data_IF_287870583331
#
_entry.id   IF_287870583331
#
_cell.length_a   1.000
_cell.length_b   1.000
_cell.length_c   1.000
_cell.angle_alpha   90.00
_cell.angle_beta   90.00
_cell.angle_gamma   90.00
#
_symmetry.space_group_name_H-M   'P 1'
#
loop_
_entity.id
_entity.type
_entity.pdbx_description
1 polymer ?
#
# COMPACT_ATOMS: atom_id res chain seq x y z
N UNK A 1 3.95 -7.04 14.02
CA UNK A 1 4.86 -7.37 13.06
C UNK A 1 4.70 -7.88 12.01
N UNK A 2 5.48 -8.26 10.66
CA UNK A 2 5.21 -7.89 9.02
C UNK A 2 6.61 -9.24 9.24
N UNK A 3 6.18 -10.17 8.17
CA UNK A 3 7.13 -11.35 7.38
C UNK A 3 6.46 -11.20 6.47
N UNK A 4 8.10 -11.11 5.42
CA UNK A 4 8.16 -11.54 4.16
C UNK A 4 8.05 -13.09 3.79
N UNK A 5 8.31 -14.24 2.97
CA UNK A 5 8.53 -15.41 2.64
C UNK A 5 8.45 -15.04 0.95
N UNK A 6 9.23 -16.47 1.28
CA UNK A 6 9.55 -16.33 -0.88
C UNK A 6 8.32 -17.41 -1.24
N UNK A 7 6.90 -16.82 -2.44
CA UNK A 7 6.80 -17.88 -2.92
C UNK A 7 7.06 -18.33 -3.66
N UNK A 8 6.60 -19.62 -3.81
CA UNK A 8 6.39 -20.84 -5.21
C UNK A 8 7.15 -19.94 -6.64
N UNK A 9 7.06 -19.20 -7.09
CA UNK A 9 7.64 -17.93 -7.93
C UNK A 9 8.65 -17.30 -7.58
N UNK A 10 10.39 -17.54 -7.85
CA UNK A 10 11.08 -16.70 -7.96
C UNK A 10 11.39 -15.03 -7.80
N UNK A 11 11.23 -15.10 -6.96
CA UNK A 11 10.85 -13.04 -6.86
C UNK A 11 10.14 -12.83 -6.66
N UNK A 12 9.06 -13.30 -6.31
CA UNK A 12 7.47 -13.29 -5.66
C UNK A 12 7.33 -13.11 -4.32
N UNK A 13 7.03 -12.43 -3.56
CA UNK A 13 6.56 -12.46 -2.30
C UNK A 13 4.90 -13.08 -1.25
N UNK A 14 5.62 -13.16 -0.77
CA UNK A 14 3.95 -13.26 0.51
C UNK A 14 4.31 -12.80 1.74
N UNK A 15 3.54 -11.71 1.70
CA UNK A 15 3.54 -10.95 3.04
C UNK A 15 2.80 -11.44 4.29
N UNK A 16 2.70 -11.55 5.19
CA UNK A 16 2.35 -11.53 6.20
C UNK A 16 2.04 -10.29 7.72
N UNK A 17 0.98 -10.25 8.31
CA UNK A 17 1.15 -9.68 9.09
C UNK A 17 0.03 -9.78 10.17
N UNK A 18 0.58 -9.19 11.16
CA UNK A 18 -0.81 -9.38 12.62
C UNK A 18 -1.54 -8.08 12.10
N UNK A 19 -3.15 -8.86 12.40
CA UNK A 19 -4.30 -7.97 11.94
C UNK A 19 -4.72 -7.28 12.88
N UNK A 20 -5.25 -6.04 12.91
CA UNK A 20 -5.59 -5.16 13.63
C UNK A 20 -7.10 -5.14 14.38
N UNK A 21 -7.04 -4.81 15.18
CA UNK A 21 -8.01 -4.82 15.63
C UNK A 21 -9.39 -3.76 15.67
N UNK A 22 -10.04 -3.65 15.27
CA UNK A 22 -11.62 -2.79 14.28
C UNK A 22 -11.08 -2.47 12.78
N UNK A 23 -9.95 -3.22 12.27
CA UNK A 23 -9.47 -3.01 10.87
C UNK A 23 -10.18 -3.52 10.22
N UNK A 24 -11.04 -3.40 9.13
CA UNK A 24 -11.80 -4.09 8.01
C UNK A 24 -11.48 -4.47 6.56
N UNK A 25 -10.38 -3.64 6.13
CA UNK A 25 -9.43 -3.91 5.33
C UNK A 25 -8.05 -3.43 4.70
N UNK A 26 -7.07 -3.63 4.09
CA UNK A 26 -5.94 -3.81 4.37
C UNK A 26 -5.80 -2.96 2.77
N UNK A 27 -4.41 -1.79 2.51
CA UNK A 27 -3.89 -1.32 1.52
C UNK A 27 -2.40 -1.87 1.82
N UNK A 28 -1.80 -2.24 0.80
CA UNK A 28 -0.38 -3.32 0.65
C UNK A 28 0.13 -2.57 -0.47
N UNK A 29 1.33 -2.11 0.17
CA UNK A 29 2.25 -0.95 -0.58
C UNK A 29 3.66 -1.60 -0.50
N UNK A 30 4.43 -1.15 -1.46
CA UNK A 30 5.75 -1.60 -2.22
C UNK A 30 6.27 -0.34 -2.72
N UNK A 31 7.65 0.18 -2.21
CA UNK A 31 8.42 0.98 -3.10
C UNK A 31 9.94 0.46 -3.03
N UNK A 32 10.50 1.18 -3.48
CA UNK A 32 12.01 0.90 -3.95
C UNK A 32 13.05 2.05 -3.14
N UNK A 33 13.92 0.73 -2.09
CA UNK A 33 14.83 1.25 -1.03
C UNK A 33 15.54 2.15 -1.43
N UNK A 34 15.99 2.16 -2.92
CA UNK A 34 17.06 3.14 -2.93
C UNK A 34 16.31 4.56 -3.30
N UNK A 35 14.94 4.98 -3.11
CA UNK A 35 14.26 6.40 -3.01
C UNK A 35 14.00 6.57 -1.73
N UNK A 36 14.55 5.70 -1.01
CA UNK A 36 14.31 5.98 0.49
C UNK A 36 15.13 7.16 0.98
N UNK A 37 14.83 8.42 1.66
CA UNK A 37 15.77 9.46 1.77
C UNK A 37 15.45 10.07 3.29
N UNK A 38 16.26 10.51 3.72
CA UNK A 38 16.19 11.08 5.05
C UNK A 38 16.88 12.77 4.85
N UNK A 39 15.73 13.74 5.00
CA UNK A 39 16.03 15.21 5.21
C UNK A 39 15.58 15.77 6.16
N UNK A 40 15.81 16.88 6.79
CA UNK A 40 15.35 17.49 7.68
C UNK A 40 14.36 17.01 8.96
N UNK A 41 15.21 15.54 9.35
CA UNK A 41 14.13 14.46 10.36
C UNK A 41 13.11 14.34 9.86
N UNK A 42 12.77 14.29 8.75
CA UNK A 42 12.00 13.61 8.11
C UNK A 42 12.06 12.52 7.32
N UNK A 43 11.58 11.32 7.10
CA UNK A 43 11.83 10.13 5.58
C UNK A 43 11.14 10.27 4.76
N UNK A 44 11.27 10.36 3.68
CA UNK A 44 10.75 10.61 2.42
C UNK A 44 10.72 8.93 1.94
N UNK A 45 9.73 8.31 1.57
CA UNK A 45 10.08 6.78 0.83
C UNK A 45 9.77 6.97 -0.57
N UNK A 46 9.90 8.10 -1.18
CA UNK A 46 9.95 8.15 -2.74
C UNK A 46 8.37 7.89 -3.19
N UNK A 47 8.77 7.39 -4.66
CA UNK A 47 7.65 7.20 -5.20
C UNK A 47 7.07 5.40 -4.82
N UNK A 48 5.46 5.40 -4.31
CA UNK A 48 4.97 4.14 -4.10
C UNK A 48 3.96 3.25 -4.93
N UNK A 49 4.12 1.61 -4.70
CA UNK A 49 2.90 1.00 -5.90
C UNK A 49 2.33 0.52 -5.07
N UNK A 50 1.26 0.71 -5.00
CA UNK A 50 -0.43 0.25 -4.28
C UNK A 50 -0.38 -1.05 -4.97
N UNK A 51 0.06 -2.25 -4.27
CA UNK A 51 0.33 -4.29 -5.12
C UNK A 51 -1.43 -4.62 -4.56
N UNK A 52 -2.35 -4.06 -3.72
CA UNK A 52 -3.31 -4.53 -3.15
C UNK A 52 -4.23 -3.64 -2.89
N UNK A 53 -5.25 -2.66 -3.18
CA UNK A 53 -6.28 -2.08 -2.17
C UNK A 53 -7.49 -2.89 -1.25
N UNK A 54 -7.43 -2.50 -0.38
CA UNK A 54 -8.97 -3.17 0.58
C UNK A 54 -9.05 -4.90 0.86
N UNK A 55 -7.59 -5.43 0.86
CA UNK A 55 -7.70 -6.58 1.29
C UNK A 55 -8.03 -6.94 2.42
N UNK A 56 -9.32 -7.82 2.42
CA UNK A 56 -9.55 -8.60 3.79
C UNK A 56 -9.07 -9.31 4.92
N UNK A 57 -8.43 -9.88 4.58
CA UNK A 57 -7.09 -10.37 5.06
C UNK A 57 -5.94 -10.29 5.68
N UNK A 58 -5.42 -10.16 6.43
CA UNK A 58 -3.65 -10.35 7.03
C UNK A 58 -2.82 -10.72 5.89
N UNK A 59 -3.05 -11.49 4.88
CA UNK A 59 -1.98 -11.40 4.29
C UNK A 59 -1.76 -11.36 2.73
N UNK A 60 -1.10 -10.86 2.07
CA UNK A 60 -0.73 -10.71 0.48
C UNK A 60 -0.17 -11.61 -0.47
N UNK A 61 -0.23 -11.87 -1.39
CA UNK A 61 0.41 -12.97 -2.26
C UNK A 61 0.89 -12.06 -3.56
N UNK A 62 1.96 -11.62 -3.90
CA UNK A 62 2.39 -11.52 -5.31
C UNK A 62 1.66 -11.71 -6.19
N UNK A 63 0.82 -10.91 -7.25
CA UNK A 63 0.79 -11.72 -8.49
C UNK A 63 2.12 -12.00 -9.37
N UNK A 64 1.92 -13.06 -10.69
CA UNK A 64 3.27 -13.29 -11.80
C UNK A 64 3.92 -11.95 -12.78
N UNK A 65 2.60 -10.80 -11.96
CA UNK A 65 3.56 -9.86 -12.86
C UNK A 65 4.27 -8.66 -11.80
N UNK A 66 4.65 -9.17 -10.95
CA UNK A 66 5.45 -8.77 -9.46
C UNK A 66 6.68 -8.55 -10.00
N UNK A 67 7.23 -7.02 -9.59
CA UNK A 67 8.09 -7.03 -10.15
C UNK A 67 9.55 -7.65 -9.23
N UNK A 68 10.39 -7.27 -10.16
CA UNK A 68 12.11 -8.53 -9.36
C UNK A 68 12.77 -7.41 -9.16
N UNK A 69 13.17 -6.72 -7.68
CA UNK A 69 14.61 -6.15 -7.44
C UNK A 69 15.35 -6.68 -8.42
N UNK A 70 16.55 -5.56 -8.97
CA UNK A 70 17.30 -6.00 -9.79
C UNK A 70 18.70 -6.59 -8.66
N UNK A 71 19.97 -7.09 -8.69
CA UNK A 71 20.94 -7.41 -7.77
C UNK A 71 21.44 -6.07 -7.38
N UNK A 72 21.71 -6.27 -5.73
CA UNK A 72 22.06 -5.12 -5.36
C UNK A 72 21.12 -4.17 -4.79
N UNK A 73 19.76 -3.64 -5.49
CA UNK A 73 19.01 -3.16 -5.34
C UNK A 73 17.80 -4.40 -4.15
N UNK A 74 16.88 -3.48 -3.44
CA UNK A 74 16.08 -4.00 -2.67
C UNK A 74 14.54 -3.52 -2.42
N UNK A 75 13.66 -3.79 -2.48
CA UNK A 75 12.42 -3.52 -2.18
C UNK A 75 11.89 -3.24 -0.68
N UNK A 76 11.18 -2.26 -0.38
CA UNK A 76 10.44 -2.30 0.99
C UNK A 76 8.88 -2.64 0.90
N UNK A 77 8.04 -3.17 1.81
CA UNK A 77 6.49 -3.41 2.14
C UNK A 77 6.15 -2.34 3.18
N UNK A 78 4.90 -1.91 2.98
CA UNK A 78 4.43 -1.01 3.94
C UNK A 78 2.26 -1.76 4.06
N UNK A 79 2.48 -1.94 5.27
CA UNK A 79 0.23 -2.31 5.36
C UNK A 79 0.04 -0.86 5.78
N UNK A 80 -1.39 -0.71 5.83
CA UNK A 80 -2.26 0.42 5.88
C UNK A 80 -3.59 -0.08 6.04
N UNK A 81 -3.86 -0.01 7.15
CA UNK A 81 -5.13 -0.51 7.76
C UNK A 81 -6.31 0.54 7.75
N UNK A 82 -7.60 0.31 7.05
CA UNK A 82 -8.95 1.19 7.25
C UNK A 82 -9.35 0.68 8.16
N UNK A 83 -10.48 1.59 8.65
CA UNK A 83 -11.56 1.61 8.94
C UNK A 83 -12.80 2.35 8.74
N UNK A 84 -14.01 1.79 7.82
CA UNK A 84 -14.81 1.94 7.40
C UNK A 84 -13.77 2.44 6.05
N UNK A 85 -14.60 3.29 5.10
CA UNK A 85 -14.18 4.18 3.83
C UNK A 85 -12.59 4.76 3.92
N UNK A 86 -12.55 5.17 5.40
CA UNK A 86 -11.22 6.36 5.32
C UNK A 86 -9.88 5.66 5.72
N UNK A 87 -8.65 5.66 5.03
CA UNK A 87 -7.98 5.60 5.84
C UNK A 87 -7.75 5.72 7.07
N UNK A 88 -6.90 4.90 7.96
CA UNK A 88 -6.62 5.32 9.27
C UNK A 88 -5.55 6.46 9.19
N UNK A 89 -5.25 7.46 7.89
CA UNK A 89 -3.87 7.93 7.89
C UNK A 89 -2.41 7.31 7.48
N UNK A 90 -1.66 8.26 7.50
CA UNK A 90 -0.42 7.73 7.48
C UNK A 90 0.55 7.69 8.80
N UNK A 91 0.22 6.67 9.56
CA UNK A 91 0.92 6.53 11.08
C UNK A 91 -0.80 6.58 12.32
N UNK A 92 -0.47 6.69 13.44
CA UNK A 92 -0.85 6.69 14.50
C UNK A 92 -0.79 7.97 15.32
N UNK A 93 -1.79 8.92 16.12
CA UNK A 93 -1.81 9.81 16.69
C UNK A 93 -0.49 9.68 18.00
N UNK A 94 0.26 8.11 18.13
CA UNK A 94 1.16 7.84 19.42
C UNK A 94 2.00 7.76 18.25
N UNK A 95 1.85 7.53 16.55
CA UNK A 95 3.02 7.02 15.49
C UNK A 95 2.93 8.03 14.23
N UNK A 96 2.84 9.23 14.10
CA UNK A 96 2.60 9.39 12.78
C UNK A 96 3.85 9.26 12.01
N UNK A 97 3.47 8.82 10.99
CA UNK A 97 4.20 8.73 10.12
C UNK A 97 4.90 9.89 9.06
N UNK A 98 6.35 9.69 8.93
CA UNK A 98 7.14 11.20 8.34
C UNK A 98 6.63 11.38 6.72
N UNK A 99 5.79 12.16 6.65
CA UNK A 99 5.59 12.93 5.56
C UNK A 99 4.69 11.96 4.28
N UNK A 100 3.65 12.49 3.66
CA UNK A 100 2.97 11.74 2.55
C UNK A 100 3.80 11.56 1.49
N UNK A 101 3.45 10.41 0.95
CA UNK A 101 4.41 10.54 -0.59
C UNK A 101 3.71 11.07 -1.81
N UNK A 102 5.11 12.08 -2.14
CA UNK A 102 5.23 12.82 -3.06
C UNK A 102 4.46 12.47 -4.55
N UNK A 103 4.50 11.38 -4.73
CA UNK A 103 3.51 10.66 -5.81
C UNK A 103 2.92 9.06 -5.76
N UNK A 104 1.67 8.87 -6.29
CA UNK A 104 1.04 7.40 -5.67
C UNK A 104 0.36 7.25 -7.23
N UNK A 105 0.66 5.92 -7.84
CA UNK A 105 0.22 5.40 -9.29
C UNK A 105 -1.13 5.62 -9.34
N UNK A 106 -1.93 4.67 -8.72
CA UNK A 106 -3.17 4.33 -9.64
C UNK A 106 -3.54 5.02 -8.30
N UNK A 107 -3.33 5.88 -7.01
CA UNK A 107 -3.96 6.25 -6.66
C UNK A 107 -3.56 6.60 -4.61
N UNK A 108 -3.61 7.00 -4.02
CA UNK A 108 -3.18 7.38 -2.60
C UNK A 108 -3.79 6.40 -2.02
N UNK A 109 -3.13 5.83 -1.05
CA UNK A 109 -3.56 5.23 0.13
C UNK A 109 -4.48 5.96 1.05
N UNK A 110 -5.59 5.57 1.11
CA UNK A 110 -6.66 6.33 1.77
C UNK A 110 -7.92 6.81 0.86
N UNK A 111 -7.31 7.10 -0.50
CA UNK A 111 -8.61 7.81 -0.62
C UNK A 111 -9.83 6.69 -1.00
N UNK A 112 -11.09 7.17 -0.74
CA UNK A 112 -11.99 6.32 -1.15
C UNK A 112 -12.12 5.85 -2.37
N UNK A 113 -12.72 4.46 -2.02
CA UNK A 113 -12.77 3.67 -3.56
C UNK A 113 -13.97 3.94 -4.03
N UNK A 114 -13.84 5.34 -5.10
CA UNK A 114 -15.11 5.42 -6.13
C UNK A 114 -15.50 4.59 -6.72
N UNK A 115 -16.44 3.24 -6.38
CA UNK A 115 -16.51 3.15 -7.58
C UNK A 115 -16.77 3.75 -8.47
N UNK A 116 -16.40 3.87 -10.18
CA UNK A 116 -17.28 4.65 -11.11
C UNK A 116 -18.37 3.80 -10.98
N UNK A 117 -19.39 4.81 -10.35
CA UNK A 117 -21.06 4.88 -10.81
C UNK A 117 -21.05 5.82 -12.08
N UNK A 118 -20.64 5.39 -13.65
CA UNK A 118 -20.88 5.84 -14.56
C UNK A 118 -22.56 6.94 -14.57
N UNK A 119 -22.16 8.31 -14.62
CA UNK A 119 -23.50 9.19 -14.00
C UNK A 119 -24.05 8.70 -15.83
N UNK A 120 -25.05 7.87 -16.11
CA UNK A 120 -25.93 7.79 -17.18
C UNK A 120 -27.21 8.62 -16.78
N UNK A 121 -26.37 9.64 -17.55
CA UNK A 121 -27.51 11.17 -17.72
C UNK A 121 -28.76 11.11 -18.93
N UNK A 122 -29.83 10.24 -17.95
CA UNK A 122 -30.68 10.45 -18.68
C UNK A 122 -31.73 11.66 -19.46
N UNK A 123 -31.04 12.08 -20.78
CA UNK A 123 -32.09 12.65 -21.27
C UNK A 123 -33.62 12.22 -21.60
N UNK A 124 -34.00 12.90 -20.58
CA UNK A 124 -35.46 12.78 -21.10
C UNK A 124 -35.83 13.55 -22.01
N UNK A 125 -36.31 13.27 -23.35
CA UNK A 125 -37.16 14.27 -24.36
C UNK A 125 -38.65 13.97 -24.23
#
# INVERSE_FOLDING_TARGET
MMSVEEDSTPGMAHLYWNAVPGAEMYDVIQGDLSEVSVSNGEISLGPVHVLGSGQPGASYREGPSGAIPVVGSAFFYLVQYREGQSASGWGTESSPWPAEPSFCDIGCPGEPVVSSVASMTVHRK
#
